data_IF_015447321270
#
_entry.id   IF_015447321270
#
_cell.length_a   1.000
_cell.length_b   1.000
_cell.length_c   1.000
_cell.angle_alpha   90.00
_cell.angle_beta   90.00
_cell.angle_gamma   90.00
#
_symmetry.space_group_name_H-M   'P 1'
#
loop_
_entity.id
_entity.type
_entity.pdbx_description
1 polymer ?
#
# COMPACT_ATOMS: atom_id res chain seq x y z
N UNK A 1 -7.36 -33.87 67.71
CA UNK A 1 -8.52 -33.54 66.72
C UNK A 1 -7.67 -32.52 65.60
N UNK A 2 -7.19 -31.52 65.72
CA UNK A 2 -6.94 -30.74 65.31
C UNK A 2 -5.98 -30.72 63.63
N UNK A 3 -5.47 -32.08 64.11
CA UNK A 3 -4.43 -32.29 63.20
C UNK A 3 -4.33 -31.87 61.50
N UNK A 4 -5.96 -32.57 61.00
CA UNK A 4 -6.38 -32.47 59.87
C UNK A 4 -6.65 -31.08 59.10
N UNK A 5 -6.79 -30.30 60.26
CA UNK A 5 -6.84 -28.89 59.94
C UNK A 5 -5.74 -28.11 59.96
N UNK A 6 -5.00 -28.30 60.48
CA UNK A 6 -3.63 -28.23 60.13
C UNK A 6 -2.80 -28.49 59.07
N UNK A 7 -2.87 -29.68 58.49
CA UNK A 7 -2.72 -30.29 57.29
C UNK A 7 -3.46 -29.91 55.82
N UNK A 8 -5.00 -29.41 55.87
CA UNK A 8 -5.29 -28.40 55.21
C UNK A 8 -4.95 -27.42 55.15
N UNK A 9 -4.57 -26.51 55.86
CA UNK A 9 -3.76 -25.33 55.81
C UNK A 9 -2.57 -25.28 55.30
N UNK A 10 -1.48 -25.81 55.62
CA UNK A 10 -0.40 -26.35 54.95
C UNK A 10 -0.43 -26.58 53.50
N UNK A 11 -1.29 -27.32 52.93
CA UNK A 11 -2.02 -27.15 51.55
C UNK A 11 -2.80 -26.32 50.92
N UNK A 12 -3.50 -25.63 51.42
CA UNK A 12 -4.00 -24.29 51.13
C UNK A 12 -2.77 -23.22 50.78
N UNK A 13 -1.83 -23.20 51.90
CA UNK A 13 -0.68 -22.44 51.95
C UNK A 13 -0.07 -22.20 50.80
N UNK A 14 0.81 -23.73 50.66
CA UNK A 14 1.73 -24.13 49.56
C UNK A 14 0.99 -23.82 48.18
N UNK A 15 -0.54 -24.11 48.24
CA UNK A 15 -0.68 -23.79 46.81
C UNK A 15 -1.25 -22.18 45.87
N UNK A 16 -1.09 -21.77 47.71
CA UNK A 16 -1.68 -19.97 47.05
C UNK A 16 0.24 -19.74 47.05
N UNK A 17 1.40 -19.86 47.71
CA UNK A 17 2.60 -19.70 47.15
C UNK A 17 3.00 -20.51 45.86
N UNK A 18 2.76 -21.48 45.29
CA UNK A 18 2.75 -21.86 44.25
C UNK A 18 2.15 -20.82 42.79
N UNK A 19 1.17 -20.22 43.10
CA UNK A 19 -0.14 -19.43 42.65
C UNK A 19 0.63 -18.01 42.10
N UNK A 20 1.34 -17.53 43.71
CA UNK A 20 1.59 -16.49 43.65
C UNK A 20 3.59 -16.19 42.82
N UNK A 21 3.92 -17.81 42.75
CA UNK A 21 5.25 -17.74 41.98
C UNK A 21 5.11 -17.79 40.27
N UNK A 22 4.17 -18.18 40.02
CA UNK A 22 3.37 -18.38 38.86
C UNK A 22 3.15 -16.84 38.20
N UNK A 23 2.43 -15.89 39.37
CA UNK A 23 2.10 -14.71 38.89
C UNK A 23 3.48 -13.95 38.32
N UNK A 24 4.25 -14.25 39.38
CA UNK A 24 5.69 -13.54 39.18
C UNK A 24 6.51 -13.65 38.52
N UNK A 25 6.04 -15.33 37.86
CA UNK A 25 6.83 -15.14 36.42
C UNK A 25 6.64 -14.99 34.94
N UNK A 26 5.59 -14.95 35.32
CA UNK A 26 4.67 -14.37 34.37
C UNK A 26 4.80 -12.67 33.86
N UNK A 27 4.63 -11.88 34.84
CA UNK A 27 5.24 -10.77 35.06
C UNK A 27 6.75 -10.69 34.40
N UNK A 28 7.26 -11.39 35.29
CA UNK A 28 8.72 -10.67 34.60
C UNK A 28 9.16 -11.22 33.25
N UNK A 29 8.53 -12.41 32.38
CA UNK A 29 7.95 -12.66 31.09
C UNK A 29 7.41 -11.28 30.55
N UNK A 30 6.69 -10.68 30.62
CA UNK A 30 5.83 -9.85 30.37
C UNK A 30 6.71 -8.64 30.27
N UNK A 31 7.64 -8.25 31.24
CA UNK A 31 8.29 -7.24 31.55
C UNK A 31 9.60 -7.17 30.22
N UNK A 32 9.97 -8.50 30.09
CA UNK A 32 11.28 -8.86 29.20
C UNK A 32 10.64 -8.71 28.14
N UNK A 33 9.31 -9.15 27.70
CA UNK A 33 9.09 -8.41 26.18
C UNK A 33 8.98 -7.36 25.93
N UNK A 34 8.30 -6.80 27.03
CA UNK A 34 8.03 -4.91 26.59
C UNK A 34 9.36 -3.97 26.50
N UNK A 35 10.50 -4.50 27.42
CA UNK A 35 11.66 -4.26 26.81
C UNK A 35 12.11 -4.61 25.48
N UNK A 36 12.28 -6.06 24.86
CA UNK A 36 12.37 -6.39 23.91
C UNK A 36 11.60 -5.12 22.78
N UNK A 37 10.37 -5.24 22.74
CA UNK A 37 9.64 -4.08 21.96
C UNK A 37 10.01 -2.81 22.19
N UNK A 38 10.07 -2.27 23.40
CA UNK A 38 10.78 -0.95 22.97
C UNK A 38 12.15 -0.85 22.89
N UNK A 39 12.95 -1.50 22.61
CA UNK A 39 14.31 -1.54 22.00
C UNK A 39 14.09 -1.70 20.28
N UNK A 40 13.11 -2.84 19.66
CA UNK A 40 12.73 -2.64 18.49
C UNK A 40 11.85 -1.08 17.93
N UNK A 41 11.29 -0.25 19.35
CA UNK A 41 10.97 0.76 18.87
C UNK A 41 12.02 1.97 18.49
N UNK A 42 12.37 2.11 19.60
CA UNK A 42 13.89 2.74 19.33
C UNK A 42 14.68 2.77 17.97
N UNK A 43 15.01 1.62 17.51
CA UNK A 43 15.53 0.96 16.50
C UNK A 43 14.96 1.93 14.95
N UNK A 44 13.21 1.59 15.12
CA UNK A 44 12.61 2.24 14.24
C UNK A 44 12.53 4.01 14.02
N UNK A 45 12.35 4.44 15.16
CA UNK A 45 12.65 6.02 15.48
C UNK A 45 14.12 6.77 15.00
N UNK A 46 15.12 5.76 15.28
CA UNK A 46 16.22 5.96 14.78
C UNK A 46 16.72 5.82 13.40
N UNK A 47 16.08 4.62 12.64
CA UNK A 47 16.07 4.76 11.56
C UNK A 47 14.97 5.71 10.04
N UNK A 48 13.62 6.22 10.85
CA UNK A 48 12.74 7.34 10.49
C UNK A 48 14.09 8.70 10.65
N UNK A 49 14.60 9.19 11.87
CA UNK A 49 15.69 10.02 11.73
C UNK A 49 16.57 10.06 10.74
N UNK A 50 17.15 9.27 10.72
CA UNK A 50 18.39 9.04 9.35
C UNK A 50 17.89 9.01 8.19
N UNK A 51 16.64 8.77 7.68
CA UNK A 51 16.05 8.68 6.54
C UNK A 51 15.22 10.24 6.48
N UNK A 52 15.21 10.83 7.24
CA UNK A 52 14.55 12.24 7.51
C UNK A 52 15.70 13.04 7.28
N UNK A 53 16.92 12.84 7.70
CA UNK A 53 18.50 13.58 7.90
C UNK A 53 18.79 13.87 6.10
N UNK A 54 18.69 12.23 5.80
CA UNK A 54 18.84 12.19 4.38
C UNK A 54 17.97 12.94 3.51
N UNK A 55 16.48 13.03 3.33
CA UNK A 55 15.65 13.88 2.97
C UNK A 55 15.94 14.81 2.75
N UNK A 56 16.43 15.59 4.01
CA UNK A 56 16.98 17.25 4.16
C UNK A 56 18.07 17.50 3.57
N UNK A 57 18.96 16.31 3.41
CA UNK A 57 20.54 16.98 2.55
C UNK A 57 20.13 16.62 1.00
N UNK A 58 19.11 15.72 0.66
CA UNK A 58 18.78 15.31 -0.80
C UNK A 58 18.06 17.12 -1.33
N UNK A 59 17.11 17.43 -0.45
CA UNK A 59 16.02 18.92 -0.53
C UNK A 59 17.54 19.99 -1.02
N UNK A 60 18.57 19.93 0.44
CA UNK A 60 19.26 20.64 0.28
C UNK A 60 20.18 21.00 -1.65
N UNK A 61 20.62 19.81 -1.72
CA UNK A 61 21.20 19.82 -3.09
C UNK A 61 20.39 19.99 -4.33
N UNK A 62 18.97 19.57 -3.98
CA UNK A 62 18.14 19.75 -4.93
C UNK A 62 17.76 21.70 -5.09
N UNK A 63 17.95 22.60 -4.45
CA UNK A 63 18.15 24.23 -4.63
C UNK A 63 19.20 24.55 -5.17
N UNK A 64 18.30 24.50 -6.89
CA UNK A 64 19.28 24.51 -7.63
C UNK A 64 19.08 26.45 -7.76
N UNK A 65 20.59 26.70 -7.76
CA UNK A 65 20.85 28.13 -7.94
C UNK A 65 20.32 28.34 -9.08
N UNK A 66 19.03 28.34 -9.52
CA UNK A 66 18.37 29.03 -11.00
C UNK A 66 18.21 30.33 -10.45
N UNK A 67 19.03 30.61 -11.53
CA UNK A 67 18.57 32.24 -11.29
C UNK A 67 17.62 33.10 -11.77
N UNK A 68 16.69 33.74 -11.71
CA UNK A 68 15.45 34.12 -12.20
C UNK A 68 15.55 34.37 -13.86
N UNK A 69 14.98 33.41 -14.06
CA UNK A 69 14.96 33.80 -15.85
C UNK A 69 13.68 34.74 -16.04
N UNK A 70 13.56 36.04 -16.60
CA UNK A 70 12.90 36.96 -16.66
C UNK A 70 11.06 36.57 -17.17
N UNK A 71 10.29 36.76 -16.09
CA UNK A 71 8.94 36.32 -16.29
C UNK A 71 8.13 36.59 -17.42
N UNK A 72 7.93 35.27 -18.82
CA UNK A 72 7.19 35.77 -19.36
C UNK A 72 5.70 36.60 -18.94
N UNK A 73 4.91 37.18 -19.89
CA UNK A 73 3.64 38.73 -19.65
C UNK A 73 2.56 37.58 -19.26
N UNK A 74 1.95 37.74 -18.36
CA UNK A 74 0.68 37.25 -17.81
C UNK A 74 -0.02 36.99 -18.54
N UNK A 75 -0.53 36.13 -19.55
CA UNK A 75 -1.29 35.71 -20.33
C UNK A 75 -2.82 35.47 -19.49
N UNK A 76 -4.17 36.03 -19.25
CA UNK A 76 -5.09 35.67 -18.61
C UNK A 76 -5.49 34.39 -18.87
N UNK A 77 -5.28 33.36 -17.67
CA UNK A 77 -5.73 31.86 -17.82
C UNK A 77 -7.22 32.36 -17.38
N UNK A 78 -8.16 32.49 -18.47
CA UNK A 78 -9.80 32.07 -18.45
C UNK A 78 -9.79 30.61 -17.61
N UNK A 79 -10.22 30.31 -16.82
CA UNK A 79 -10.62 29.00 -16.30
C UNK A 79 -11.79 28.87 -17.25
N UNK A 80 -11.96 27.39 -17.71
CA UNK A 80 -13.28 27.21 -18.61
C UNK A 80 -14.49 26.66 -17.43
N UNK A 81 -15.55 26.94 -16.77
CA UNK A 81 -16.78 26.53 -15.91
C UNK A 81 -17.56 25.50 -16.87
N UNK A 82 -16.93 24.59 -17.08
CA UNK A 82 -17.76 23.81 -18.48
C UNK A 82 -17.53 22.21 -18.26
N UNK A 83 -18.63 21.94 -17.49
CA UNK A 83 -18.82 20.25 -17.43
C UNK A 83 -18.71 19.70 -18.74
N UNK A 84 -17.94 19.01 -19.47
CA UNK A 84 -17.42 18.18 -20.50
C UNK A 84 -16.34 17.07 -20.41
N UNK A 85 -16.59 16.08 -19.35
CA UNK A 85 -15.61 15.14 -19.95
C UNK A 85 -15.29 14.82 -20.90
N UNK A 86 -14.57 14.93 -21.45
CA UNK A 86 -14.03 14.82 -22.96
C UNK A 86 -13.27 13.34 -22.35
N UNK A 87 -13.54 11.91 -23.02
CA UNK A 87 -12.85 11.16 -23.06
C UNK A 87 -11.52 11.19 -23.54
N UNK A 88 -10.60 11.33 -23.19
CA UNK A 88 -9.17 10.92 -23.81
C UNK A 88 -9.03 9.79 -24.46
N UNK A 89 -8.89 9.82 -25.76
CA UNK A 89 -8.92 8.78 -26.54
C UNK A 89 -7.75 8.23 -26.28
N UNK A 90 -7.76 6.77 -25.98
CA UNK A 90 -6.74 5.70 -25.74
C UNK A 90 -5.91 5.80 -26.85
N UNK A 91 -4.92 6.44 -26.58
CA UNK A 91 -3.57 6.47 -27.15
C UNK A 91 -2.76 5.12 -26.73
N UNK A 92 -2.58 3.94 -28.11
CA UNK A 92 -2.05 2.27 -27.94
C UNK A 92 -1.22 2.83 -27.15
N UNK A 93 -1.19 2.02 -25.88
CA UNK A 93 -0.30 1.80 -25.12
C UNK A 93 0.84 0.86 -25.51
N UNK A 94 2.19 1.24 -25.19
CA UNK A 94 3.73 1.19 -25.84
C UNK A 94 3.59 -0.45 -25.01
N UNK A 95 3.58 -1.55 -25.74
CA UNK A 95 3.50 -2.47 -24.63
C UNK A 95 4.87 -2.99 -24.00
N UNK A 96 5.85 -2.12 -24.28
CA UNK A 96 7.38 -2.83 -23.72
C UNK A 96 7.56 -1.71 -22.52
N UNK A 97 6.59 -0.72 -21.96
CA UNK A 97 7.07 -0.21 -20.67
C UNK A 97 5.98 -0.69 -19.74
N UNK A 98 6.50 -1.44 -18.76
CA UNK A 98 5.32 -1.48 -17.79
C UNK A 98 4.50 -0.82 -17.75
N UNK A 99 3.03 -0.92 -17.77
CA UNK A 99 2.01 0.35 -17.32
C UNK A 99 1.35 -0.07 -16.34
N UNK A 100 1.29 1.01 -15.59
CA UNK A 100 0.46 1.54 -14.17
C UNK A 100 -1.06 1.49 -14.29
N UNK A 101 -1.92 0.67 -14.25
CA UNK A 101 -3.56 1.17 -14.22
C UNK A 101 -3.77 1.55 -12.73
N UNK A 102 -4.22 2.64 -13.02
CA UNK A 102 -5.08 3.59 -11.57
C UNK A 102 -6.32 3.08 -11.42
N UNK A 103 -7.12 2.52 -10.56
CA UNK A 103 -8.00 2.21 -10.63
C UNK A 103 -8.55 2.92 -9.34
N UNK A 104 -10.01 4.10 -9.45
CA UNK A 104 -10.34 4.45 -8.49
C UNK A 104 -12.08 4.97 -8.56
N UNK A 105 -12.43 5.40 -7.30
CA UNK A 105 -13.32 6.44 -7.23
C UNK A 105 -12.89 7.72 -7.12
N UNK A 106 -14.13 8.76 -6.49
CA UNK A 106 -13.80 9.91 -6.63
C UNK A 106 -12.88 10.21 -5.67
N UNK A 107 -12.18 9.41 -4.69
CA UNK A 107 -11.67 9.83 -4.04
C UNK A 107 -10.14 9.95 -4.57
N UNK A 108 -10.00 9.38 -5.84
CA UNK A 108 -8.46 9.65 -6.69
C UNK A 108 -8.57 10.39 -8.05
N UNK A 109 -9.58 11.29 -7.94
CA UNK A 109 -9.85 12.35 -8.44
C UNK A 109 -8.55 13.11 -8.19
N UNK A 110 -8.02 13.61 -9.96
CA UNK A 110 -6.93 13.95 -10.05
C UNK A 110 -5.40 13.57 -9.78
N UNK A 111 -5.69 12.07 -8.78
CA UNK A 111 -4.44 11.92 -8.72
C UNK A 111 -3.86 11.21 -9.44
N UNK A 112 -4.30 10.57 -10.79
CA UNK A 112 -3.25 9.96 -11.54
C UNK A 112 -1.97 10.78 -12.04
N UNK A 113 -2.31 12.27 -12.38
CA UNK A 113 -1.87 13.44 -13.21
C UNK A 113 -0.89 13.38 -11.74
N UNK A 114 -0.79 13.55 -10.42
CA UNK A 114 0.26 13.76 -9.33
C UNK A 114 1.10 12.43 -9.57
N UNK A 115 0.43 10.94 -10.03
CA UNK A 115 1.26 10.05 -10.00
C UNK A 115 2.34 10.11 -11.08
N UNK A 116 1.87 10.22 -12.20
CA UNK A 116 2.60 10.67 -13.36
C UNK A 116 3.68 11.60 -13.01
N UNK A 117 3.87 13.05 -12.23
CA UNK A 117 4.62 13.48 -12.13
C UNK A 117 5.62 13.49 -10.63
N UNK A 118 5.62 11.70 -10.40
CA UNK A 118 6.37 11.33 -9.36
C UNK A 118 7.01 10.41 -10.01
N UNK A 119 6.48 9.64 -10.97
CA UNK A 119 6.67 8.39 -11.06
C UNK A 119 7.15 7.96 -12.84
N UNK A 120 8.26 7.59 -13.28
CA UNK A 120 8.85 7.00 -14.41
C UNK A 120 8.34 6.28 -15.25
N UNK A 121 7.29 5.86 -14.77
CA UNK A 121 6.50 4.89 -15.32
C UNK A 121 5.07 5.64 -16.08
N UNK A 122 4.49 4.72 -17.19
CA UNK A 122 3.58 5.33 -17.88
C UNK A 122 2.30 4.62 -17.05
N UNK A 123 1.85 5.95 -16.57
CA UNK A 123 0.18 5.69 -15.42
C UNK A 123 -1.28 6.09 -16.11
N UNK A 124 -1.78 4.68 -16.46
CA UNK A 124 -2.94 5.62 -17.07
C UNK A 124 -3.99 5.38 -16.36
N UNK A 125 -4.77 6.46 -15.75
CA UNK A 125 -5.89 6.61 -14.58
C UNK A 125 -7.46 6.65 -14.88
N UNK A 126 -8.01 5.60 -14.12
CA UNK A 126 -9.31 5.42 -14.45
C UNK A 126 -9.89 5.79 -13.24
N UNK A 127 -10.64 6.87 -13.04
CA UNK A 127 -11.38 7.69 -11.95
C UNK A 127 -12.48 7.58 -12.06
N UNK A 128 -13.77 6.46 -11.71
CA UNK A 128 -15.35 6.45 -11.79
C UNK A 128 -15.66 6.96 -10.66
N UNK A 129 -16.38 8.14 -10.51
CA UNK A 129 -17.39 8.72 -9.66
C UNK A 129 -18.63 7.54 -9.46
N UNK A 130 -18.46 7.75 -8.27
CA UNK A 130 -19.74 6.86 -7.31
C UNK A 130 -19.65 5.56 -7.80
N UNK A 131 -18.61 4.81 -8.39
CA UNK A 131 -18.51 3.47 -8.35
C UNK A 131 -18.21 2.46 -6.96
N UNK A 132 -18.70 1.62 -6.56
CA UNK A 132 -18.19 0.74 -5.90
C UNK A 132 -17.48 -0.11 -5.81
N UNK A 133 -16.86 -0.91 -4.80
CA UNK A 133 -16.08 -1.71 -4.73
C UNK A 133 -16.16 -2.34 -5.81
N UNK A 134 -17.25 -3.86 -5.60
CA UNK A 134 -17.54 -3.53 -6.92
C UNK A 134 -17.67 -4.08 -8.05
N UNK A 135 -18.37 -2.88 -8.44
CA UNK A 135 -18.29 -2.48 -10.05
C UNK A 135 -16.46 -1.90 -10.21
N UNK A 136 -15.64 -1.60 -9.35
CA UNK A 136 -14.31 -1.17 -10.12
C UNK A 136 -13.73 -2.85 -10.42
N UNK A 137 -13.62 -3.66 -9.60
CA UNK A 137 -13.51 -5.17 -9.67
C UNK A 137 -13.95 -5.53 -10.70
N UNK A 138 -15.21 -5.38 -11.28
CA UNK A 138 -16.08 -5.68 -12.69
C UNK A 138 -15.35 -5.00 -13.64
N UNK A 139 -14.99 -3.77 -13.78
CA UNK A 139 -14.07 -2.85 -14.74
C UNK A 139 -12.76 -3.12 -15.18
N UNK A 140 -11.43 -3.63 -13.78
CA UNK A 140 -10.71 -3.94 -14.00
C UNK A 140 -10.91 -5.64 -14.75
N UNK A 141 -11.61 -6.30 -14.59
CA UNK A 141 -11.88 -7.52 -14.81
C UNK A 141 -11.74 -7.67 -16.46
N UNK A 142 -12.63 -6.55 -17.25
CA UNK A 142 -12.84 -6.76 -18.50
C UNK A 142 -11.93 -5.80 -19.37
N UNK A 143 -10.97 -5.22 -18.22
CA UNK A 143 -9.69 -4.34 -18.98
C UNK A 143 -8.51 -5.63 -19.54
N UNK A 144 -8.12 -5.47 -20.68
CA UNK A 144 -7.24 -6.56 -21.10
C UNK A 144 -5.48 -6.02 -20.51
N UNK A 145 -4.95 -6.55 -19.56
CA UNK A 145 -3.67 -6.56 -19.32
C UNK A 145 -3.16 -7.48 -19.43
N UNK A 146 -1.78 -7.21 -19.25
CA UNK A 146 -0.47 -8.50 -19.38
C UNK A 146 0.12 -8.63 -17.75
N UNK A 147 0.80 -9.73 -18.31
CA UNK A 147 1.59 -9.75 -17.10
C UNK A 147 2.94 -8.74 -16.21
N UNK A 148 2.85 -8.17 -17.29
CA UNK A 148 4.15 -6.91 -16.79
C UNK A 148 2.75 -5.58 -16.23
N UNK A 149 1.91 -5.53 -16.07
CA UNK A 149 0.65 -4.35 -15.69
C UNK A 149 1.10 -4.32 -14.51
N UNK A 150 0.54 -3.54 -13.55
CA UNK A 150 0.76 -3.00 -12.41
C UNK A 150 -0.46 -2.85 -11.71
N UNK A 151 -1.53 -2.95 -11.51
CA UNK A 151 -2.93 -2.57 -10.80
C UNK A 151 -2.61 -1.33 -9.52
N UNK A 152 -3.44 -0.62 -9.40
CA UNK A 152 -3.34 -0.08 -8.78
C UNK A 152 -4.67 0.26 -7.75
N UNK A 153 -5.37 0.14 -7.12
CA UNK A 153 -6.68 0.09 -6.52
C UNK A 153 -6.57 1.15 -5.06
N UNK A 154 -7.48 2.78 -5.41
CA UNK A 154 -7.48 3.42 -4.48
C UNK A 154 -9.30 3.56 -4.10
N UNK A 155 -9.38 3.27 -3.23
CA UNK A 155 -11.30 3.49 -2.93
C UNK A 155 -11.55 4.25 -1.94
N UNK A 156 -11.89 5.42 -2.17
CA UNK A 156 -13.03 6.09 -0.73
C UNK A 156 -13.69 5.82 -0.22
N UNK A 157 -14.96 5.53 -1.06
CA UNK A 157 -16.40 4.98 -0.96
C UNK A 157 -16.06 3.17 -0.25
N UNK A 158 -16.22 3.17 1.23
CA UNK A 158 -16.49 1.87 1.56
C UNK A 158 -18.19 1.85 1.86
N UNK A 159 -18.91 2.88 1.37
CA UNK A 159 -20.41 2.14 1.98
C UNK A 159 -20.94 0.48 1.19
N UNK A 160 -21.74 0.11 2.09
CA UNK A 160 -21.72 -1.37 1.66
C UNK A 160 -20.98 -2.41 1.49
N UNK A 161 -19.50 -1.89 1.36
CA UNK A 161 -18.10 -3.18 1.21
C UNK A 161 -18.42 -3.57 2.22
N UNK A 162 -18.71 -4.90 1.82
CA UNK A 162 -18.84 -6.43 3.22
C UNK A 162 -17.59 -6.80 3.08
N UNK A 163 -16.95 -7.57 3.68
CA UNK A 163 -16.02 -8.54 3.78
C UNK A 163 -16.13 -9.44 2.79
N UNK A 164 -16.95 -10.16 2.49
CA UNK A 164 -17.29 -11.28 1.21
C UNK A 164 -16.85 -10.59 -0.26
N UNK A 165 -17.32 -9.11 -0.30
CA UNK A 165 -16.77 -8.24 -1.45
C UNK A 165 -15.37 -8.23 -1.49
N UNK A 166 -14.53 -7.67 -0.55
CA UNK A 166 -13.09 -7.64 -0.55
C UNK A 166 -12.56 -8.75 -0.86
N UNK A 167 -12.82 -10.07 -0.20
CA UNK A 167 -12.46 -11.56 -0.28
C UNK A 167 -12.39 -11.89 -1.61
N UNK A 168 -13.64 -11.73 -2.39
CA UNK A 168 -14.18 -12.53 -4.05
C UNK A 168 -13.38 -11.59 -4.79
N UNK A 169 -13.41 -9.67 -4.49
CA UNK A 169 -13.23 -9.25 -5.18
C UNK A 169 -11.70 -9.96 -5.86
N UNK A 170 -11.22 -9.44 -4.57
CA UNK A 170 -9.37 -9.51 -4.41
C UNK A 170 -9.25 -10.63 -4.98
N UNK A 171 -9.57 -11.97 -4.60
CA UNK A 171 -9.61 -13.00 -5.03
C UNK A 171 -10.21 -13.00 -6.82
N UNK A 172 -10.71 -12.54 -7.41
CA UNK A 172 -10.99 -12.07 -8.96
C UNK A 172 -9.76 -11.97 -9.35
N UNK A 173 -9.39 -10.64 -9.21
CA UNK A 173 -8.37 -10.00 -9.22
C UNK A 173 -7.19 -10.86 -9.58
N UNK A 174 -6.63 -11.67 -8.80
CA UNK A 174 -5.49 -12.64 -8.53
C UNK A 174 -5.46 -13.53 -9.71
N UNK A 175 -6.54 -13.75 -9.92
CA UNK A 175 -6.45 -14.44 -11.33
C UNK A 175 -6.20 -14.59 -12.61
N UNK A 176 -6.92 -12.92 -12.56
CA UNK A 176 -6.23 -12.39 -14.26
C UNK A 176 -4.70 -12.27 -14.49
N UNK A 177 -4.23 -12.00 -16.00
CA UNK A 177 -2.87 -11.99 -16.00
C UNK A 177 -1.95 -10.40 -15.33
N UNK A 178 -2.07 -10.40 -14.33
CA UNK A 178 -1.42 -8.61 -13.72
C UNK A 178 -0.06 -9.66 -13.43
N UNK A 179 0.91 -8.53 -13.23
CA UNK A 179 2.11 -8.50 -12.46
C UNK A 179 2.02 -8.05 -11.21
N UNK A 180 1.73 -7.24 -10.97
CA UNK A 180 1.42 -6.87 -9.27
C UNK A 180 0.12 -6.20 -9.20
N UNK A 181 -0.73 -6.37 -7.99
CA UNK A 181 -1.67 -6.09 -7.83
C UNK A 181 -1.30 -5.12 -6.40
N UNK A 182 -1.38 -3.35 -6.18
CA UNK A 182 -1.79 -2.51 -5.22
C UNK A 182 -3.01 -2.32 -4.48
N UNK A 183 -3.11 -2.25 -3.23
CA UNK A 183 -4.44 -2.34 -2.53
C UNK A 183 -4.39 -1.42 -1.83
N UNK A 184 -4.52 -0.17 -2.03
CA UNK A 184 -4.71 0.99 -1.22
C UNK A 184 -5.88 0.46 0.08
N UNK A 185 -5.16 1.00 1.13
CA UNK A 185 -6.29 1.07 2.35
C UNK A 185 -7.70 2.15 2.76
N UNK A 186 -8.87 1.37 2.71
CA UNK A 186 -9.67 2.26 2.55
C UNK A 186 -9.77 3.34 4.01
N UNK A 187 -10.14 4.63 3.28
CA UNK A 187 -9.73 5.59 4.69
C UNK A 187 -10.53 5.58 5.83
N UNK A 188 -10.21 5.77 7.10
CA UNK A 188 -10.65 6.57 7.87
C UNK A 188 -11.13 7.91 7.83
N UNK A 189 -12.65 8.11 8.33
CA UNK A 189 -13.40 9.87 8.59
C UNK A 189 -13.74 10.13 9.71
N UNK A 190 -13.36 10.57 9.91
CA UNK A 190 -13.93 11.85 11.37
C UNK A 190 -14.80 12.36 10.83
N UNK A 191 -16.03 11.94 10.54
CA UNK A 191 -17.16 12.13 10.17
C UNK A 191 -18.02 10.98 9.96
N UNK A 192 -17.48 10.04 9.89
CA UNK A 192 -18.02 8.51 10.03
C UNK A 192 -18.49 8.69 11.47
N UNK A 193 -18.78 7.58 11.73
CA UNK A 193 -19.44 6.89 13.32
C UNK A 193 -18.36 6.29 13.76
N UNK A 194 -17.95 6.00 15.04
CA UNK A 194 -17.29 5.13 15.55
C UNK A 194 -17.93 3.62 14.70
N UNK A 195 -19.04 3.16 14.30
CA UNK A 195 -19.07 1.66 13.89
C UNK A 195 -18.33 1.52 12.35
N UNK A 196 -18.92 2.20 11.57
CA UNK A 196 -18.52 2.70 10.25
C UNK A 196 -16.87 2.67 10.26
N UNK A 197 -16.11 3.18 10.93
CA UNK A 197 -14.54 3.56 11.09
C UNK A 197 -14.52 2.10 11.59
N UNK A 198 -14.91 1.07 12.54
CA UNK A 198 -14.87 0.19 12.86
C UNK A 198 -14.51 -1.04 11.88
N UNK A 199 -15.63 -0.67 11.03
CA UNK A 199 -15.82 -1.38 9.98
C UNK A 199 -15.19 -1.57 8.80
N UNK A 200 -14.54 -0.32 8.63
CA UNK A 200 -13.58 0.24 7.45
C UNK A 200 -11.98 -0.50 8.29
N UNK A 201 -11.68 -0.48 9.51
CA UNK A 201 -10.56 -1.09 10.22
C UNK A 201 -10.68 -2.54 10.19
N UNK A 202 -11.49 -3.33 10.60
CA UNK A 202 -12.18 -4.73 10.04
C UNK A 202 -11.83 -5.03 8.25
N UNK A 203 -12.20 -4.33 7.10
CA UNK A 203 -11.70 -4.48 6.14
C UNK A 203 -10.80 -4.28 5.93
N UNK A 204 -9.69 -3.17 6.44
CA UNK A 204 -8.40 -3.16 6.02
C UNK A 204 -7.70 -3.99 6.57
N UNK A 205 -7.95 -5.26 7.78
CA UNK A 205 -7.12 -6.39 8.32
C UNK A 205 -7.83 -7.29 7.37
N UNK A 206 -8.62 -7.30 6.90
CA UNK A 206 -8.86 -8.23 5.88
C UNK A 206 -7.96 -8.42 4.87
N UNK A 207 -7.86 -7.15 3.88
CA UNK A 207 -7.12 -6.43 2.93
C UNK A 207 -5.18 -7.00 3.36
N UNK A 208 -4.96 -6.46 4.33
CA UNK A 208 -3.68 -7.02 5.06
C UNK A 208 -3.51 -8.42 4.96
N UNK A 209 -4.26 -9.01 5.50
CA UNK A 209 -3.85 -10.48 5.77
C UNK A 209 -3.98 -11.14 4.40
N UNK A 210 -5.11 -10.51 3.52
CA UNK A 210 -4.81 -11.23 1.78
C UNK A 210 -3.31 -10.97 1.63
N UNK A 211 -2.71 -9.50 1.41
CA UNK A 211 -1.53 -9.36 0.93
C UNK A 211 -0.77 -10.17 1.70
N UNK A 212 -0.67 -10.28 2.67
CA UNK A 212 0.36 -11.27 3.16
C UNK A 212 0.18 -13.25 2.84
N UNK A 213 -0.94 -13.40 2.80
CA UNK A 213 -0.89 -14.14 2.08
C UNK A 213 -0.58 -14.45 0.59
N UNK A 214 -0.67 -13.40 -0.20
CA UNK A 214 -0.37 -13.27 -1.49
C UNK A 214 0.80 -12.41 -2.02
N UNK A 215 1.83 -12.32 -1.31
CA UNK A 215 2.82 -10.98 -0.71
C UNK A 215 3.38 -10.89 -2.12
N UNK A 216 3.32 -12.47 -3.05
CA UNK A 216 4.59 -12.07 -4.47
C UNK A 216 3.35 -11.14 -5.24
N UNK A 217 2.67 -11.21 -5.52
CA UNK A 217 1.29 -10.87 -6.72
C UNK A 217 0.69 -9.65 -5.92
N UNK A 218 0.38 -9.31 -4.61
CA UNK A 218 -0.68 -8.55 -3.83
C UNK A 218 0.11 -7.89 -2.77
N UNK A 219 0.41 -6.18 -3.24
CA UNK A 219 0.58 -5.17 -2.00
C UNK A 219 0.26 -4.19 -1.35
N UNK A 220 -0.39 -4.31 0.10
CA UNK A 220 -0.98 -3.48 0.54
C UNK A 220 -0.66 -2.57 1.45
N UNK A 221 -0.99 -1.64 0.70
CA UNK A 221 -0.79 0.08 1.45
C UNK A 221 -1.18 1.06 2.16
N UNK A 222 -1.01 0.91 3.84
CA UNK A 222 -1.93 1.36 4.15
C UNK A 222 -1.79 3.11 4.07
N UNK A 223 -3.04 3.73 3.35
CA UNK A 223 -2.95 5.44 3.27
C UNK A 223 -3.15 6.13 4.43
N UNK A 224 -4.13 5.50 5.76
CA UNK A 224 -4.86 5.97 6.77
C UNK A 224 -3.37 6.99 7.39
N UNK A 225 -2.13 6.41 7.79
CA UNK A 225 -1.37 7.43 8.57
C UNK A 225 -1.17 8.59 7.68
N UNK A 226 -1.32 8.65 6.68
CA UNK A 226 -1.11 10.49 5.74
C UNK A 226 -2.54 10.50 5.34
N UNK A 227 -3.45 10.55 5.94
CA UNK A 227 -5.06 10.59 5.83
C UNK A 227 -5.59 11.25 7.06
N UNK A 228 -5.45 11.09 7.90
CA UNK A 228 -6.11 10.82 9.62
C UNK A 228 -6.53 12.09 9.75
N UNK A 229 -5.79 13.52 9.47
CA UNK A 229 -6.77 14.77 9.34
C UNK A 229 -7.96 15.17 8.47
N UNK A 230 -8.09 14.18 7.68
CA UNK A 230 -9.58 14.64 6.88
C UNK A 230 -10.74 14.15 7.34
N UNK A 231 -11.72 15.06 6.84
CA UNK A 231 -13.13 15.52 6.60
C UNK A 231 -13.69 14.83 5.67
N UNK A 232 -13.81 13.06 5.23
CA UNK A 232 -14.41 12.70 4.60
C UNK A 232 -15.60 12.92 4.59
N UNK A 233 -16.43 13.97 4.67
CA UNK A 233 -17.57 13.81 4.70
C UNK A 233 -18.36 12.65 3.47
N UNK A 234 -20.33 12.41 3.33
CA UNK A 234 -20.38 11.39 2.03
C UNK A 234 -20.69 12.33 1.14
N UNK A 235 -20.68 13.71 0.80
CA UNK A 235 -20.71 13.92 -0.37
C UNK A 235 -19.62 14.44 -0.70
N UNK A 236 -18.31 14.81 0.11
CA UNK A 236 -17.40 15.23 -0.81
C UNK A 236 -15.91 13.95 0.05
N UNK A 237 -16.09 13.13 -0.96
CA UNK A 237 -14.83 12.21 -0.43
C UNK A 237 -13.28 12.78 -1.35
N UNK A 238 -12.88 13.72 -1.05
CA UNK A 238 -12.08 14.39 -2.05
C UNK A 238 -10.65 14.91 -0.59
N UNK A 239 -9.67 14.00 -1.16
CA UNK A 239 -8.10 14.28 -0.56
C UNK A 239 -7.61 15.91 -0.87
N UNK A 240 -7.43 16.71 0.05
CA UNK A 240 -6.86 18.10 -0.18
C UNK A 240 -5.65 17.73 -1.09
N UNK A 241 -5.29 19.00 -1.84
CA UNK A 241 -3.68 18.93 -2.77
C UNK A 241 -3.18 18.20 -1.91
N UNK A 242 -2.50 18.91 -0.72
CA UNK A 242 -1.15 18.86 -0.38
C UNK A 242 -1.35 17.24 -0.04
N UNK A 243 -2.24 16.64 0.52
CA UNK A 243 -2.20 15.12 1.01
C UNK A 243 -2.31 14.18 -0.46
N UNK A 244 -3.08 14.76 -1.26
CA UNK A 244 -3.03 13.96 -2.90
C UNK A 244 -1.49 13.69 -3.26
N UNK A 245 -0.40 14.90 -3.03
CA UNK A 245 0.78 14.97 -3.57
C UNK A 245 1.57 14.06 -2.78
N UNK A 246 1.55 14.23 -1.34
CA UNK A 246 2.35 13.10 -0.05
C UNK A 246 1.96 11.77 -0.79
N UNK A 247 0.51 11.80 -1.12
CA UNK A 247 0.25 9.68 -1.00
C UNK A 247 0.50 9.64 -2.20
N UNK A 248 0.80 10.35 -3.28
CA UNK A 248 1.53 10.33 -5.24
C UNK A 248 2.74 10.17 -4.45
N UNK A 249 3.25 10.90 -4.16
CA UNK A 249 5.37 10.92 -3.65
C UNK A 249 5.49 9.30 -2.96
N UNK A 250 4.76 8.55 -2.09
CA UNK A 250 5.04 7.62 -1.26
C UNK A 250 4.21 6.31 -1.84
N UNK A 251 3.19 6.47 -2.82
CA UNK A 251 2.98 5.33 -3.66
C UNK A 251 3.58 5.35 -5.06
N UNK A 252 3.92 6.07 -5.67
CA UNK A 252 5.31 5.99 -6.34
C UNK A 252 6.82 5.57 -6.13
N UNK A 253 7.16 6.14 -4.68
CA UNK A 253 8.27 5.40 -4.40
C UNK A 253 7.99 4.26 -4.55
N UNK A 254 6.91 3.46 -3.70
CA UNK A 254 6.75 2.14 -3.23
C UNK A 254 6.95 1.42 -4.67
N UNK A 255 5.78 1.64 -5.77
CA UNK A 255 5.66 1.46 -6.64
C UNK A 255 7.26 0.86 -7.76
N UNK A 256 8.10 2.24 -7.97
CA UNK A 256 9.60 2.15 -7.96
C UNK A 256 10.04 1.07 -7.07
N UNK A 257 10.13 0.65 -5.97
CA UNK A 257 10.68 -0.17 -5.28
C UNK A 257 10.39 -1.36 -5.50
N UNK A 258 9.06 -2.03 -5.84
CA UNK A 258 8.31 -3.18 -6.37
C UNK A 258 8.82 -3.54 -7.79
N UNK A 259 8.52 -2.47 -8.53
CA UNK A 259 9.03 -3.02 -10.13
C UNK A 259 10.48 -2.97 -10.34
N UNK A 260 11.35 -2.38 -9.90
CA UNK A 260 12.78 -2.55 -9.98
C UNK A 260 13.06 -3.72 -9.31
N UNK A 261 12.45 -4.36 -8.30
CA UNK A 261 12.81 -5.53 -7.80
C UNK A 261 12.39 -6.62 -8.85
N UNK A 262 11.02 -6.91 -9.60
CA UNK A 262 10.54 -7.68 -10.45
C UNK A 262 11.40 -7.58 -11.62
N UNK A 263 11.93 -6.59 -12.39
CA UNK A 263 13.07 -6.21 -13.46
C UNK A 263 14.25 -6.88 -13.13
N UNK A 264 14.96 -6.92 -11.65
CA UNK A 264 16.34 -7.34 -11.15
C UNK A 264 15.99 -8.52 -11.45
N UNK A 265 14.97 -9.49 -11.57
CA UNK A 265 14.78 -10.70 -10.96
C UNK A 265 14.33 -11.63 -12.62
N UNK A 266 14.08 -10.46 -13.58
CA UNK A 266 14.07 -11.31 -14.97
C UNK A 266 15.78 -11.08 -15.95
N UNK A 267 16.74 -9.82 -15.28
CA UNK A 267 17.67 -9.76 -15.93
C UNK A 267 18.61 -11.02 -15.32
N UNK A 268 18.69 -11.33 -13.63
CA UNK A 268 19.47 -12.37 -13.41
C UNK A 268 19.20 -13.52 -14.53
N UNK A 269 17.69 -13.98 -14.47
CA UNK A 269 17.47 -15.37 -14.98
C UNK A 269 17.96 -15.24 -16.46
N UNK A 270 17.49 -14.39 -17.07
CA UNK A 270 18.39 -14.32 -18.84
C UNK A 270 19.59 -14.65 -18.67
N UNK A 271 20.58 -14.25 -17.31
CA UNK A 271 21.84 -13.99 -17.70
C UNK A 271 22.69 -15.08 -17.14
N UNK A 272 21.67 -16.26 -16.43
CA UNK A 272 22.18 -17.35 -15.80
C UNK A 272 21.82 -18.01 -17.42
N UNK A 273 21.03 -17.97 -18.00
CA UNK A 273 20.73 -18.88 -19.33
C UNK A 273 21.11 -18.54 -20.15
N UNK A 274 21.75 -17.36 -20.32
CA UNK A 274 23.28 -16.94 -21.42
C UNK A 274 24.38 -17.76 -21.25
N UNK A 275 24.47 -18.37 -19.90
CA UNK A 275 25.85 -19.26 -19.76
C UNK A 275 26.17 -20.70 -19.83
N UNK A 276 25.40 -21.47 -20.44
CA UNK A 276 25.28 -22.78 -20.78
C UNK A 276 26.10 -22.85 -22.52
N UNK A 277 27.39 -23.50 -22.56
CA UNK A 277 28.06 -23.45 -23.31
C UNK A 277 27.16 -24.35 -23.93
N UNK A 278 26.55 -24.38 -25.08
CA UNK A 278 26.99 -25.40 -26.87
C UNK A 278 27.79 -25.81 -26.73
N UNK A 279 27.87 -27.20 -25.98
CA UNK A 279 29.38 -28.09 -26.43
C UNK A 279 28.32 -28.63 -27.69
N UNK A 280 27.86 -28.08 -29.00
CA UNK A 280 28.13 -29.03 -30.11
C UNK A 280 29.40 -29.66 -30.16
N UNK A 281 29.78 -30.95 -30.33
CA UNK A 281 30.99 -31.53 -30.48
C UNK A 281 29.74 -32.41 -31.67
N UNK A 282 30.84 -32.31 -32.75
CA UNK A 282 30.43 -32.13 -34.04
C UNK A 282 31.90 -33.78 -34.12
N UNK A 283 31.01 -34.84 -33.40
CA UNK A 283 31.72 -36.10 -33.80
C UNK A 283 31.06 -36.63 -34.98
N UNK A 284 32.07 -35.66 -36.57
CA UNK A 284 32.40 -36.98 -37.81
C UNK A 284 33.18 -37.71 -37.16
N UNK A 285 33.11 -39.39 -37.10
CA UNK A 285 33.46 -40.58 -37.54
C UNK A 285 33.65 -41.12 -38.61
N UNK A 286 34.08 -41.72 -39.70
CA UNK A 286 34.51 -42.39 -40.44
C UNK A 286 34.30 -43.65 -40.12
#
# INVERSE_FOLDING_TARGET
MYDNDIENLQKELLSRENTIKDIFCKYESCQQMLSERMQEACELVDLVKFNAERYESLTNNLTCSCAPTPSPPMSQCEIPSGSDFVPHRSELLNPSQGNILVYSDRLGSGFGSLLNNCCKHTIVSHCYHNLHFNELVHKIKNTQMNEQTTVVLLIGNSHNVTKRDIVNGIETLLKLKLGKLILCALPYSNTLNNHENDLIFKLNNVMHLLSCRHSDRLLYFDTNNFVRDFILNREHMFLPMKSRRLLATLLAFNIHTVIDDLTGIRLRDESVLSRIPSNTDNNSLN
#
